data_IF_932973821130
#
_entry.id   IF_932973821130
#
_cell.length_a   1.000
_cell.length_b   1.000
_cell.length_c   1.000
_cell.angle_alpha   90.00
_cell.angle_beta   90.00
_cell.angle_gamma   90.00
#
_symmetry.space_group_name_H-M   'P 1'
#
loop_
_entity.id
_entity.type
_entity.pdbx_description
1 polymer ?
#
# COMPACT_ATOMS: atom_id res chain seq x y z
N UNK A 1 2.65 10.70 12.43
CA UNK A 1 1.43 10.62 12.35
C UNK A 1 0.90 11.58 11.17
N UNK A 2 0.65 11.20 9.85
CA UNK A 2 0.01 12.72 9.14
C UNK A 2 -1.52 12.62 9.22
N UNK A 3 -2.35 13.64 9.44
CA UNK A 3 -3.46 13.67 8.96
C UNK A 3 -4.07 15.33 8.41
N UNK A 4 -5.21 15.01 7.95
CA UNK A 4 -5.97 15.54 6.91
C UNK A 4 -7.22 16.70 7.56
N UNK A 5 -7.34 17.64 7.71
CA UNK A 5 -8.26 19.27 8.03
C UNK A 5 -9.59 18.44 7.42
N UNK A 6 -10.46 19.59 7.24
CA UNK A 6 -11.99 19.54 6.62
C UNK A 6 -11.14 19.98 5.10
N UNK A 7 -10.32 20.47 4.74
CA UNK A 7 -9.65 20.97 3.89
C UNK A 7 -9.35 20.33 2.97
N UNK A 8 -8.93 18.93 3.16
CA UNK A 8 -8.00 17.74 2.52
C UNK A 8 -8.88 16.57 1.99
N UNK A 9 -9.58 16.26 1.43
CA UNK A 9 -10.19 14.73 1.48
C UNK A 9 -9.92 13.66 0.16
N UNK A 10 -10.16 12.56 -0.23
CA UNK A 10 -9.64 11.55 -0.93
C UNK A 10 -9.45 12.28 -2.24
N UNK A 11 -10.59 13.28 -2.82
CA UNK A 11 -10.61 13.88 -3.92
C UNK A 11 -9.35 14.78 -4.43
N UNK A 12 -9.09 15.56 -3.62
CA UNK A 12 -8.07 16.80 -3.32
C UNK A 12 -6.76 15.71 -3.01
N UNK A 13 -6.88 14.81 -2.25
CA UNK A 13 -5.52 13.98 -2.52
C UNK A 13 -5.12 13.28 -3.65
N UNK A 14 -6.14 12.74 -4.76
CA UNK A 14 -5.68 12.31 -5.52
C UNK A 14 -5.57 12.69 -6.86
N UNK A 15 -6.25 14.02 -6.73
CA UNK A 15 -5.74 15.26 -7.51
C UNK A 15 -5.13 15.40 -7.66
N UNK A 16 -4.28 16.01 -6.13
CA UNK A 16 -2.63 16.48 -6.01
C UNK A 16 -1.88 15.27 -6.22
N UNK A 17 -1.62 14.40 -6.13
CA UNK A 17 -1.11 13.42 -6.52
C UNK A 17 -0.87 12.47 -7.86
N UNK A 18 -2.13 12.80 -8.33
CA UNK A 18 -1.80 12.41 -10.00
C UNK A 18 -1.38 13.69 -11.32
N UNK A 19 -2.00 14.69 -10.47
CA UNK A 19 -1.71 16.47 -11.08
C UNK A 19 0.72 16.75 -11.08
N UNK A 20 0.78 15.60 -9.79
CA UNK A 20 2.29 16.08 -9.37
C UNK A 20 2.76 14.92 -10.37
N UNK A 21 2.25 13.89 -10.58
CA UNK A 21 3.24 12.68 -10.94
C UNK A 21 3.41 13.50 -12.53
N UNK A 22 1.60 13.64 -13.71
CA UNK A 22 1.88 14.05 -14.45
C UNK A 22 2.87 15.44 -14.68
N UNK A 23 3.17 16.08 -13.67
CA UNK A 23 3.72 17.57 -14.04
C UNK A 23 5.50 17.40 -14.00
N UNK A 24 5.58 16.61 -13.08
CA UNK A 24 7.20 15.78 -12.47
C UNK A 24 7.42 15.05 -13.51
N UNK A 25 6.84 14.32 -14.09
CA UNK A 25 7.26 13.43 -15.54
C UNK A 25 6.70 13.74 -16.79
N UNK A 26 5.97 14.63 -16.74
CA UNK A 26 6.07 15.51 -18.40
C UNK A 26 5.06 14.14 -19.14
N UNK A 27 4.12 13.47 -18.57
CA UNK A 27 3.08 12.79 -18.46
C UNK A 27 1.83 13.76 -19.52
N UNK A 28 1.77 13.50 -20.78
CA UNK A 28 0.53 14.06 -21.58
C UNK A 28 -0.67 13.25 -21.01
N UNK A 29 -1.26 13.85 -20.76
CA UNK A 29 -2.93 13.44 -20.21
C UNK A 29 -3.67 12.57 -21.72
N UNK A 30 -3.36 12.76 -22.64
CA UNK A 30 -3.76 12.36 -23.86
C UNK A 30 -2.77 10.88 -24.23
N UNK A 31 -2.17 10.33 -23.55
CA UNK A 31 -0.85 9.30 -23.46
C UNK A 31 -1.56 8.16 -22.88
N UNK A 32 -2.25 8.30 -21.80
CA UNK A 32 -3.12 7.15 -20.81
C UNK A 32 -4.70 7.12 -21.21
N UNK A 33 -4.39 5.87 -21.07
CA UNK A 33 -5.59 4.51 -21.63
C UNK A 33 -6.37 4.25 -20.24
N UNK A 34 -6.21 3.49 -18.96
CA UNK A 34 -6.34 3.66 -18.32
C UNK A 34 -6.06 4.36 -16.74
N UNK A 35 -6.92 4.28 -15.93
CA UNK A 35 -7.20 4.93 -14.52
C UNK A 35 -7.50 4.64 -13.57
N UNK A 36 -7.53 3.70 -12.64
CA UNK A 36 -7.92 3.19 -11.65
C UNK A 36 -7.77 3.36 -10.04
N UNK A 37 -8.41 3.72 -9.60
CA UNK A 37 -8.56 4.18 -7.82
C UNK A 37 -8.92 3.27 -7.03
N UNK A 38 -8.13 2.56 -6.15
CA UNK A 38 -8.28 1.78 -5.10
C UNK A 38 -8.27 2.90 -3.72
N UNK A 39 -9.44 3.13 -3.37
CA UNK A 39 -10.08 3.50 -1.76
C UNK A 39 -10.42 3.03 -0.90
N UNK A 40 -10.70 2.94 0.34
CA UNK A 40 -12.09 2.83 1.12
C UNK A 40 -12.39 4.06 2.01
N UNK A 41 -12.01 5.01 1.51
CA UNK A 41 -12.17 6.28 1.77
C UNK A 41 -13.83 6.71 0.87
N UNK A 42 -15.14 6.62 1.31
CA UNK A 42 -15.97 7.36 0.22
C UNK A 42 -15.99 8.22 0.48
N UNK A 43 -16.82 9.27 -0.30
CA UNK A 43 -17.18 10.18 -0.40
C UNK A 43 -18.70 10.31 -0.65
N UNK A 44 -18.82 9.59 -1.90
CA UNK A 44 -20.09 9.35 -2.27
C UNK A 44 -20.03 7.85 -2.59
N UNK A 45 -21.18 6.90 -2.62
CA UNK A 45 -21.80 5.96 -2.62
C UNK A 45 -22.00 5.23 -4.27
N UNK A 46 -21.44 6.02 -5.36
CA UNK A 46 -21.78 5.73 -6.69
C UNK A 46 -21.27 6.65 -7.64
N UNK A 47 -21.23 8.07 -7.34
CA UNK A 47 -19.88 8.92 -7.99
C UNK A 47 -18.36 8.68 -7.43
N UNK A 48 -17.49 7.74 -8.63
CA UNK A 48 -15.91 7.91 -8.06
C UNK A 48 -14.98 8.77 -8.16
N UNK A 49 -13.73 8.34 -7.08
CA UNK A 49 -12.83 9.13 -7.00
C UNK A 49 -12.64 9.50 -9.04
N UNK A 50 -12.07 8.32 -9.33
CA UNK A 50 -11.67 8.00 -10.79
C UNK A 50 -12.63 9.47 -12.04
N UNK A 51 -14.13 9.26 -11.71
CA UNK A 51 -14.54 10.48 -12.47
C UNK A 51 -14.12 11.76 -11.83
N UNK A 52 -13.89 11.77 -10.85
CA UNK A 52 -13.28 13.45 -10.23
C UNK A 52 -12.25 13.58 -10.80
N UNK A 53 -11.33 13.01 -11.20
CA UNK A 53 -9.77 12.42 -11.52
C UNK A 53 -10.29 13.36 -13.16
N UNK A 54 -10.82 12.92 -13.67
CA UNK A 54 -11.10 12.91 -15.08
C UNK A 54 -11.26 14.55 -15.28
N UNK A 55 -11.12 15.45 -14.42
CA UNK A 55 -10.96 16.91 -14.55
C UNK A 55 -9.60 16.90 -14.93
N UNK A 56 -8.83 16.28 -14.85
CA UNK A 56 -6.94 16.93 -15.11
C UNK A 56 -6.78 16.11 -16.95
N UNK A 57 -8.21 15.55 -17.56
CA UNK A 57 -7.74 15.60 -18.84
C UNK A 57 -8.67 15.83 -19.06
N UNK A 58 -9.40 16.69 -18.86
CA UNK A 58 -10.73 17.73 -19.52
C UNK A 58 -9.72 18.52 -21.02
N UNK A 59 -8.72 19.64 -20.44
CA UNK A 59 -8.03 20.14 -21.40
C UNK A 59 -7.42 18.99 -22.76
N UNK A 60 -6.79 18.21 -22.89
CA UNK A 60 -6.37 17.37 -23.76
C UNK A 60 -7.48 16.82 -24.80
N UNK A 61 -8.93 17.19 -24.50
CA UNK A 61 -10.06 15.93 -24.65
C UNK A 61 -9.96 14.45 -24.88
N UNK A 62 -9.02 13.94 -23.78
CA UNK A 62 -8.95 12.46 -23.19
C UNK A 62 -10.12 11.82 -22.25
N UNK A 63 -10.83 11.11 -22.88
CA UNK A 63 -12.08 10.70 -22.22
C UNK A 63 -12.11 9.45 -22.30
N UNK A 64 -11.71 8.23 -22.97
CA UNK A 64 -11.67 7.78 -23.77
C UNK A 64 -10.50 7.09 -22.68
N UNK A 65 -10.07 6.82 -21.69
CA UNK A 65 -9.81 6.64 -20.47
C UNK A 65 -10.66 5.18 -19.65
N UNK A 66 -10.44 3.93 -19.82
CA UNK A 66 -10.79 3.14 -18.74
C UNK A 66 -10.50 3.34 -17.50
N UNK A 67 -11.39 2.45 -16.27
CA UNK A 67 -10.88 2.06 -15.08
C UNK A 67 -12.08 2.82 -14.15
N UNK A 68 -11.88 2.93 -13.38
CA UNK A 68 -13.34 3.38 -12.17
C UNK A 68 -12.71 3.13 -10.58
N UNK A 69 -13.12 2.68 -9.48
CA UNK A 69 -12.81 2.73 -8.28
C UNK A 69 -12.90 1.17 -7.87
N UNK A 70 -12.25 0.59 -7.00
CA UNK A 70 -11.50 -0.94 -6.67
C UNK A 70 -12.17 -0.69 -4.73
N UNK A 71 -12.84 -1.92 -4.63
CA UNK A 71 -12.86 -1.33 -2.40
C UNK A 71 -12.89 -2.54 -2.40
N UNK A 72 -11.52 -3.17 -1.21
CA UNK A 72 -11.82 -3.73 -0.60
C UNK A 72 -10.79 -3.50 1.03
N UNK A 73 -11.35 -2.48 1.72
CA UNK A 73 -10.28 -1.68 2.67
C UNK A 73 -8.80 -1.36 2.28
N UNK A 74 -7.78 -2.15 2.72
CA UNK A 74 -6.55 -1.71 2.55
C UNK A 74 -6.08 -2.17 0.96
N UNK A 75 -6.98 -3.17 0.31
CA UNK A 75 -6.31 -4.26 -0.54
C UNK A 75 -6.68 -3.30 -2.17
N UNK A 76 -7.52 -2.42 -1.86
CA UNK A 76 -7.74 -1.50 -3.12
C UNK A 76 -7.02 -1.13 -4.15
N UNK A 77 -5.95 -0.21 -3.99
CA UNK A 77 -4.62 -0.09 -4.52
C UNK A 77 -4.21 -1.52 -5.06
N UNK A 78 -3.99 -2.26 -4.45
CA UNK A 78 -3.69 -3.64 -4.98
C UNK A 78 -4.06 -4.55 -5.96
N UNK A 79 -5.61 -4.38 -6.08
CA UNK A 79 -7.15 -4.83 -6.95
C UNK A 79 -6.37 -3.85 -8.39
N UNK A 80 -6.68 -2.56 -7.87
CA UNK A 80 -6.07 -1.60 -9.20
C UNK A 80 -5.27 -1.73 -9.87
N UNK A 81 -3.86 -2.11 -9.10
CA UNK A 81 -2.89 -2.46 -9.81
C UNK A 81 -3.15 -3.39 -10.67
N UNK A 82 -3.42 -5.21 -10.24
CA UNK A 82 -3.72 -6.51 -10.78
C UNK A 82 -4.63 -6.30 -11.97
N UNK A 83 -5.57 -5.52 -11.79
CA UNK A 83 -6.43 -5.10 -12.95
C UNK A 83 -6.27 -4.04 -14.35
N UNK A 84 -4.97 -3.35 -14.04
CA UNK A 84 -4.45 -2.16 -14.64
C UNK A 84 -3.31 -3.72 -15.51
N UNK A 85 -2.80 -4.47 -14.89
CA UNK A 85 -1.69 -5.25 -15.57
C UNK A 85 -2.28 -6.17 -16.49
N UNK A 86 -3.78 -6.74 -15.65
CA UNK A 86 -4.48 -7.58 -16.91
C UNK A 86 -5.29 -6.77 -18.27
N UNK A 87 -5.11 -5.45 -17.87
CA UNK A 87 -5.73 -4.53 -18.95
C UNK A 87 -4.23 -4.85 -19.56
N UNK A 88 -3.41 -4.15 -19.36
CA UNK A 88 -1.81 -3.92 -20.54
C UNK A 88 -1.77 -5.28 -21.13
N UNK A 89 -1.88 -6.78 -20.61
CA UNK A 89 -1.62 -8.05 -20.89
C UNK A 89 -2.87 -8.58 -21.43
N UNK A 90 -4.30 -8.24 -22.15
CA UNK A 90 -4.86 -8.03 -22.72
C UNK A 90 -4.72 -7.71 -24.32
N UNK A 91 -6.17 -7.81 -25.12
CA UNK A 91 -6.38 -7.35 -26.17
C UNK A 91 -6.87 -6.41 -26.48
N UNK A 92 -7.59 -5.72 -25.12
CA UNK A 92 -7.85 -4.65 -24.89
C UNK A 92 -7.24 -3.29 -24.79
N UNK A 93 -5.22 -3.86 -24.22
CA UNK A 93 -4.47 -2.59 -24.36
C UNK A 93 -4.21 -1.71 -26.03
N UNK A 94 -4.56 -0.61 -25.71
CA UNK A 94 -4.51 0.09 -27.07
C UNK A 94 -2.94 1.07 -27.18
N UNK A 95 -2.22 0.64 -26.05
CA UNK A 95 -0.84 1.12 -26.38
C UNK A 95 -0.38 1.74 -25.41
N UNK A 96 -1.41 2.52 -24.80
CA UNK A 96 -1.25 3.83 -24.13
C UNK A 96 -0.84 3.29 -22.75
N UNK A 97 -0.21 4.09 -21.74
CA UNK A 97 0.29 4.03 -20.54
C UNK A 97 -1.22 4.00 -19.36
N UNK A 98 -1.23 3.57 -17.85
CA UNK A 98 -2.23 3.38 -17.41
C UNK A 98 -1.80 4.43 -16.03
N UNK A 99 -2.44 4.43 -15.27
CA UNK A 99 -2.41 5.34 -13.66
C UNK A 99 -2.87 4.61 -13.11
N UNK A 100 -2.52 4.20 -11.67
CA UNK A 100 -2.77 3.46 -10.65
C UNK A 100 -2.71 4.51 -9.30
N UNK A 101 -4.43 4.64 -8.73
CA UNK A 101 -4.48 5.61 -7.52
C UNK A 101 -4.52 4.54 -6.47
N UNK A 102 -4.11 5.09 -5.49
CA UNK A 102 -3.86 4.86 -3.93
C UNK A 102 -3.96 5.59 -2.89
N UNK A 103 -5.05 5.49 -2.39
CA UNK A 103 -5.53 6.80 -1.66
C UNK A 103 -6.35 6.80 -0.43
N UNK A 104 -6.00 7.09 0.68
CA UNK A 104 -6.76 7.19 1.72
C UNK A 104 -6.87 7.81 2.92
N UNK A 105 -7.97 8.60 3.78
CA UNK A 105 -7.60 9.07 5.25
C UNK A 105 -8.17 8.18 5.95
N UNK A 106 -7.42 7.51 6.81
CA UNK A 106 -7.07 6.43 8.07
C UNK A 106 -7.31 6.71 9.50
N UNK A 107 -8.51 7.12 9.67
CA UNK A 107 -9.16 7.98 11.05
C UNK A 107 -10.44 7.19 11.56
N UNK A 108 -9.88 6.79 13.15
CA UNK A 108 -10.13 6.06 14.40
C UNK A 108 -10.98 6.47 15.72
N UNK A 109 -12.08 6.38 16.19
CA UNK A 109 -12.75 6.75 17.27
C UNK A 109 -11.47 7.11 18.19
N UNK A 110 -11.26 8.23 19.22
CA UNK A 110 -10.90 8.01 20.75
C UNK A 110 -10.94 6.46 21.16
N UNK A 111 -9.08 6.42 20.99
CA UNK A 111 -9.36 4.62 22.11
C UNK A 111 -7.83 4.61 21.06
N UNK A 112 -7.59 3.07 21.87
CA UNK A 112 -5.99 2.49 21.43
C UNK A 112 -5.98 2.29 19.81
N UNK A 113 -6.71 2.78 18.72
CA UNK A 113 -6.71 2.54 17.46
C UNK A 113 -6.28 4.03 16.65
N UNK A 114 -6.53 4.97 17.30
CA UNK A 114 -6.18 6.21 17.27
C UNK A 114 -4.52 6.72 16.70
N UNK A 115 -4.08 6.24 17.50
CA UNK A 115 -2.56 6.56 17.01
C UNK A 115 -1.83 5.50 15.76
N UNK A 116 -2.81 4.80 15.52
CA UNK A 116 -2.53 3.99 14.04
C UNK A 116 -2.78 4.69 12.65
N UNK A 117 -3.82 5.51 12.85
CA UNK A 117 -4.28 6.26 11.66
C UNK A 117 -3.29 7.47 10.67
N UNK A 118 -3.26 7.47 10.02
CA UNK A 118 -2.33 8.01 8.42
C UNK A 118 -3.75 8.52 7.62
N UNK A 119 -2.77 9.25 6.78
CA UNK A 119 -3.40 9.79 5.40
C UNK A 119 -2.14 10.07 4.32
N UNK A 120 -2.67 9.66 3.06
CA UNK A 120 -1.71 9.95 1.96
C UNK A 120 -2.08 9.36 0.55
N UNK A 121 -1.53 9.42 -0.08
CA UNK A 121 -1.95 9.19 -1.34
C UNK A 121 -0.61 8.84 -2.61
N UNK A 122 -0.83 8.48 -3.18
CA UNK A 122 0.50 7.33 -4.22
C UNK A 122 -0.41 7.02 -5.59
N UNK A 123 0.24 7.84 -6.69
CA UNK A 123 0.01 7.26 -8.06
C UNK A 123 1.35 6.76 -8.88
N UNK A 124 0.99 5.54 -9.47
CA UNK A 124 1.90 5.35 -10.32
C UNK A 124 1.68 4.89 -11.49
N UNK A 125 2.89 5.22 -12.25
CA UNK A 125 2.41 5.37 -14.20
C UNK A 125 2.74 4.08 -14.53
N UNK A 126 2.40 3.13 -14.89
CA UNK A 126 2.32 1.76 -15.63
C UNK A 126 2.20 1.57 -16.87
N UNK A 127 3.32 0.92 -17.31
CA UNK A 127 3.68 0.98 -19.12
C UNK A 127 4.47 -0.48 -19.03
N UNK A 128 4.70 -0.58 -20.32
CA UNK A 128 5.94 -1.70 -20.68
C UNK A 128 7.32 -1.03 -20.68
N UNK A 129 8.37 -2.26 -20.70
CA UNK A 129 9.64 -1.52 -20.17
C UNK A 129 10.12 -0.71 -18.94
N UNK A 130 8.79 -1.19 -17.72
CA UNK A 130 9.35 -0.26 -16.43
C UNK A 130 10.40 -0.96 -16.13
N UNK A 131 11.14 0.10 -14.82
CA UNK A 131 12.24 0.02 -14.45
C UNK A 131 11.84 -0.83 -13.16
N UNK A 132 10.53 -1.49 -12.77
CA UNK A 132 10.82 -2.08 -11.63
C UNK A 132 8.80 -2.66 -12.18
N UNK A 133 9.68 -3.72 -12.85
CA UNK A 133 8.96 -5.02 -12.77
C UNK A 133 8.20 -6.09 -12.35
N UNK A 134 6.68 -6.12 -12.85
CA UNK A 134 5.95 -7.33 -12.20
C UNK A 134 6.36 -8.42 -12.81
N UNK A 135 6.06 -9.54 -12.00
CA UNK A 135 6.86 -11.09 -12.29
C UNK A 135 5.87 -11.71 -12.38
N UNK A 136 5.52 -12.20 -14.31
CA UNK A 136 4.32 -13.17 -14.05
C UNK A 136 3.98 -14.26 -13.83
N UNK A 137 2.79 -14.61 -13.01
CA UNK A 137 2.74 -15.62 -12.54
C UNK A 137 3.00 -15.82 -10.96
N UNK A 138 3.98 -15.03 -10.32
CA UNK A 138 4.27 -15.17 -8.42
C UNK A 138 3.49 -14.16 -7.84
N UNK A 139 1.50 -14.72 -8.23
CA UNK A 139 1.04 -13.71 -6.88
C UNK A 139 -0.07 -14.49 -6.10
N UNK A 140 0.60 -14.78 -5.21
CA UNK A 140 -0.06 -15.54 -4.34
C UNK A 140 -1.38 -15.18 -3.05
N UNK A 141 -2.19 -15.37 -3.73
CA UNK A 141 -3.69 -14.43 -2.82
C UNK A 141 -4.32 -15.00 -2.04
N UNK A 142 -5.00 -14.90 -0.85
CA UNK A 142 -5.62 -15.56 -0.01
C UNK A 142 -6.68 -14.15 0.35
N UNK A 143 -8.55 -15.40 0.05
CA UNK A 143 -9.80 -14.28 0.30
C UNK A 143 -10.58 -15.13 1.42
N UNK A 144 -11.17 -14.64 2.25
CA UNK A 144 -11.68 -15.33 3.50
C UNK A 144 -12.52 -13.77 3.81
N UNK A 145 -14.07 -14.55 4.24
CA UNK A 145 -15.02 -13.85 4.93
C UNK A 145 -14.52 -13.52 6.43
N UNK A 146 -14.43 -12.05 6.64
CA UNK A 146 -14.40 -11.88 8.48
C UNK A 146 -14.68 -10.84 8.50
N UNK A 147 -14.99 -10.36 9.81
CA UNK A 147 -15.60 -8.84 10.53
C UNK A 147 -14.31 -8.34 11.18
N UNK A 148 -13.26 -8.53 11.00
CA UNK A 148 -12.27 -8.36 11.62
C UNK A 148 -11.67 -6.69 11.57
N UNK A 149 -12.22 -5.94 10.71
CA UNK A 149 -12.50 -4.56 10.69
C UNK A 149 -12.97 -4.18 9.17
N UNK A 150 -14.50 -2.99 9.76
CA UNK A 150 -15.42 -3.33 8.54
C UNK A 150 -15.85 -1.78 8.52
N UNK A 151 -16.78 -1.15 7.93
CA UNK A 151 -16.98 -0.07 7.78
C UNK A 151 -19.04 0.23 7.67
N UNK A 152 -19.58 -0.80 8.65
CA UNK A 152 -20.94 -0.58 8.43
C UNK A 152 -21.83 0.37 8.24
N UNK A 153 -21.51 1.66 9.12
CA UNK A 153 -22.09 3.09 9.97
C UNK A 153 -21.44 3.74 8.36
N UNK A 154 -22.31 3.70 7.29
CA UNK A 154 -22.51 4.93 6.35
C UNK A 154 -22.56 6.12 7.12
N UNK A 155 -23.01 6.49 8.20
CA UNK A 155 -23.09 7.70 8.42
C UNK A 155 -22.00 8.25 9.71
N UNK A 156 -20.78 7.53 9.23
CA UNK A 156 -19.38 7.52 10.20
C UNK A 156 -18.66 7.26 9.80
N UNK A 157 -17.46 8.41 9.37
CA UNK A 157 -16.02 7.80 8.94
C UNK A 157 -14.89 7.05 9.68
N UNK A 158 -15.53 6.37 10.90
CA UNK A 158 -14.80 5.19 11.80
C UNK A 158 -15.15 3.58 11.54
N UNK A 159 -14.32 3.29 11.72
CA UNK A 159 -15.07 1.52 11.48
C UNK A 159 -15.11 0.79 12.81
N UNK A 160 -15.63 0.00 12.46
CA UNK A 160 -15.85 -1.23 13.55
C UNK A 160 -14.43 -2.40 13.53
N UNK A 161 -13.66 -2.24 14.69
CA UNK A 161 -12.72 -3.28 14.51
C UNK A 161 -12.59 -4.00 15.61
N UNK A 162 -12.25 -5.43 15.25
CA UNK A 162 -11.89 -6.20 16.43
C UNK A 162 -10.44 -6.29 15.81
N UNK A 163 -9.62 -5.59 17.14
CA UNK A 163 -8.15 -5.61 17.00
C UNK A 163 -7.66 -6.90 17.65
N UNK A 164 -7.84 -8.22 18.05
CA UNK A 164 -7.23 -9.16 18.03
C UNK A 164 -7.38 -9.65 17.27
N UNK A 165 -8.64 -9.90 16.58
CA UNK A 165 -9.20 -11.16 15.42
C UNK A 165 -8.52 -10.40 14.13
N UNK A 166 -8.22 -9.06 13.93
CA UNK A 166 -7.44 -8.51 12.63
C UNK A 166 -6.48 -8.37 12.91
N UNK A 167 -5.75 -8.48 13.81
CA UNK A 167 -4.08 -9.22 14.04
C UNK A 167 -3.82 -10.63 13.48
N UNK A 168 -4.61 -11.48 13.79
CA UNK A 168 -5.34 -12.80 13.74
C UNK A 168 -5.17 -13.28 11.96
N UNK A 169 -6.31 -12.49 11.39
CA UNK A 169 -6.26 -12.50 10.08
C UNK A 169 -5.23 -11.85 9.24
N UNK A 170 -4.83 -10.79 9.51
CA UNK A 170 -3.73 -10.60 8.93
C UNK A 170 -2.43 -11.27 8.91
N UNK A 171 -2.13 -12.46 9.86
CA UNK A 171 -1.02 -13.26 10.53
C UNK A 171 -1.50 -15.01 9.47
N UNK A 172 -3.01 -15.15 9.52
CA UNK A 172 -3.11 -16.12 8.65
C UNK A 172 -3.14 -15.81 7.23
N UNK A 173 -3.12 -14.86 6.52
CA UNK A 173 -3.33 -13.80 5.39
C UNK A 173 -1.52 -14.30 4.60
N UNK A 174 -0.50 -13.65 5.98
CA UNK A 174 0.73 -14.06 5.69
C UNK A 174 0.83 -15.63 5.48
N UNK A 175 0.66 -16.05 6.04
CA UNK A 175 1.00 -17.86 5.50
C UNK A 175 0.36 -18.21 4.45
N UNK A 176 -1.10 -17.87 4.24
CA UNK A 176 -1.86 -18.45 3.25
C UNK A 176 -0.83 -17.64 1.77
N UNK A 177 -0.55 -16.79 1.95
CA UNK A 177 -0.30 -15.80 0.31
C UNK A 177 0.71 -16.16 0.75
N UNK A 178 1.91 -16.11 1.22
CA UNK A 178 3.38 -17.06 1.13
C UNK A 178 3.18 -18.36 0.67
N UNK A 179 2.61 -19.31 1.53
CA UNK A 179 1.95 -20.75 0.54
C UNK A 179 1.70 -20.71 -0.73
N UNK A 180 0.94 -19.94 -1.12
CA UNK A 180 0.49 -19.72 -2.17
C UNK A 180 1.54 -19.56 -3.07
N UNK A 181 2.26 -17.81 -2.94
CA UNK A 181 3.46 -17.99 -3.46
C UNK A 181 4.13 -19.00 -4.51
N UNK A 182 4.87 -19.54 -3.01
CA UNK A 182 5.98 -20.63 -3.12
C UNK A 182 5.39 -21.64 -4.35
N UNK A 183 4.05 -22.24 -4.16
CA UNK A 183 3.46 -23.31 -4.55
C UNK A 183 3.01 -22.68 -6.15
N UNK A 184 2.98 -21.15 -6.30
CA UNK A 184 3.28 -20.73 -7.70
C UNK A 184 4.32 -20.24 -8.12
N UNK A 185 5.24 -20.09 -7.87
CA UNK A 185 6.82 -20.23 -7.71
C UNK A 185 7.62 -21.58 -8.61
N UNK A 186 7.01 -22.79 -7.90
CA UNK A 186 7.57 -24.37 -8.37
C UNK A 186 6.35 -24.32 -9.79
N UNK A 187 5.49 -23.74 -9.74
CA UNK A 187 4.51 -24.21 -10.93
C UNK A 187 5.47 -23.62 -12.20
N UNK A 188 5.34 -21.87 -11.99
CA UNK A 188 6.45 -21.32 -12.94
C UNK A 188 7.92 -21.70 -13.56
N UNK A 189 8.52 -22.29 -12.73
CA UNK A 189 10.20 -23.08 -12.54
C UNK A 189 9.98 -24.49 -13.49
N UNK A 190 8.69 -25.29 -13.03
CA UNK A 190 8.84 -26.12 -13.68
C UNK A 190 8.23 -26.41 -15.25
N UNK A 191 8.03 -25.16 -15.38
CA UNK A 191 7.33 -24.72 -17.07
C UNK A 191 8.46 -24.23 -17.85
N UNK A 192 9.22 -23.61 -17.31
CA UNK A 192 10.44 -22.77 -17.41
C UNK A 192 11.39 -24.23 -17.89
N UNK A 193 11.40 -25.41 -17.16
CA UNK A 193 12.89 -25.82 -17.04
C UNK A 193 13.01 -26.68 -17.87
N UNK A 194 12.60 -26.58 -19.48
CA UNK A 194 13.03 -26.40 -21.00
C UNK A 194 13.94 -25.76 -21.49
N UNK A 195 14.99 -24.86 -20.33
CA UNK A 195 16.04 -24.45 -20.72
C UNK A 195 16.29 -23.02 -20.30
N UNK A 196 16.97 -22.88 -18.81
CA UNK A 196 17.89 -22.13 -18.60
C UNK A 196 18.85 -22.07 -17.64
N UNK A 197 20.17 -22.85 -17.39
CA UNK A 197 21.05 -23.01 -16.32
C UNK A 197 21.56 -21.65 -16.29
N UNK A 198 21.00 -20.92 -15.04
CA UNK A 198 20.86 -20.19 -14.43
C UNK A 198 22.08 -20.06 -12.81
N UNK A 199 22.64 -19.51 -12.46
CA UNK A 199 23.46 -19.81 -10.74
C UNK A 199 22.47 -19.49 -10.09
N UNK A 200 22.43 -20.41 -9.55
CA UNK A 200 21.40 -20.20 -8.14
C UNK A 200 22.42 -19.50 -6.82
N UNK A 201 22.17 -18.72 -6.66
CA UNK A 201 22.69 -18.24 -5.04
C UNK A 201 22.26 -19.58 -4.24
N UNK A 202 23.55 -19.78 -3.27
CA UNK A 202 22.12 -20.63 -2.01
C UNK A 202 21.84 -19.73 -1.62
N UNK A 203 20.22 -20.01 -1.89
CA UNK A 203 19.24 -19.55 -0.88
C UNK A 203 19.45 -20.39 0.94
N UNK A 204 19.74 -20.26 1.97
CA UNK A 204 19.02 -20.61 3.26
C UNK A 204 18.30 -21.18 3.62
N UNK A 205 16.84 -20.02 3.56
CA UNK A 205 15.65 -20.65 3.13
C UNK A 205 15.07 -19.86 2.25
N UNK A 206 13.75 -20.52 2.08
CA UNK A 206 12.81 -19.64 0.89
C UNK A 206 12.53 -18.52 0.72
N UNK A 207 12.53 -17.78 2.45
CA UNK A 207 12.48 -16.13 2.15
C UNK A 207 13.63 -15.02 1.81
N UNK A 208 14.90 -16.15 1.55
CA UNK A 208 15.99 -15.59 1.08
C UNK A 208 15.99 -14.67 0.06
N UNK A 209 15.36 -15.58 -0.70
CA UNK A 209 14.92 -15.42 -2.15
C UNK A 209 14.53 -13.67 -2.45
N UNK A 210 13.69 -13.23 -1.37
CA UNK A 210 13.38 -11.65 -1.97
C UNK A 210 14.87 -10.87 -0.91
N UNK A 211 14.84 -10.15 -1.77
CA UNK A 211 16.28 -9.13 -1.39
C UNK A 211 15.91 -7.99 -0.54
N UNK A 212 14.50 -7.61 -1.05
CA UNK A 212 13.43 -6.72 0.12
C UNK A 212 12.55 -7.20 0.19
N UNK A 213 11.53 -7.16 1.38
CA UNK A 213 10.20 -7.20 1.13
C UNK A 213 9.25 -5.74 2.01
N UNK A 214 8.01 -5.09 1.15
CA UNK A 214 7.22 -4.60 1.68
C UNK A 214 6.00 -4.83 1.95
N UNK A 215 5.36 -4.42 3.64
CA UNK A 215 4.11 -5.04 3.11
C UNK A 215 3.25 -3.74 3.82
N UNK A 216 2.03 -4.11 3.62
CA UNK A 216 0.79 -3.05 4.24
C UNK A 216 1.24 -2.85 6.03
N UNK A 217 1.12 -1.54 6.19
CA UNK A 217 1.50 -1.33 7.74
C UNK A 217 1.06 -0.82 8.69
N UNK A 218 -0.47 -0.66 8.82
CA UNK A 218 -0.92 -0.50 9.60
C UNK A 218 -0.07 -0.15 10.93
N UNK A 219 0.94 -1.03 11.75
CA UNK A 219 1.94 -0.30 12.51
C UNK A 219 3.55 -1.10 12.54
N UNK A 220 4.29 -0.78 12.11
CA UNK A 220 5.76 -1.02 12.29
C UNK A 220 6.48 -2.27 12.72
N UNK A 221 5.60 -2.14 14.08
CA UNK A 221 5.54 -3.81 14.78
C UNK A 221 4.92 -4.52 14.58
N UNK A 222 3.79 -4.59 13.82
CA UNK A 222 3.11 -5.82 12.90
C UNK A 222 3.77 -6.34 11.66
N UNK A 223 4.31 -5.09 11.17
CA UNK A 223 5.83 -6.04 10.35
C UNK A 223 6.42 -6.78 10.44
N UNK A 224 7.57 -6.30 11.79
CA UNK A 224 8.21 -6.61 12.45
C UNK A 224 7.72 -8.32 12.40
N UNK A 225 6.75 -8.47 12.99
CA UNK A 225 5.82 -9.57 13.20
C UNK A 225 5.85 -11.07 12.45
N UNK A 226 5.18 -10.34 11.41
CA UNK A 226 5.02 -10.64 9.84
C UNK A 226 6.00 -11.50 9.18
N UNK A 227 7.12 -10.45 9.05
CA UNK A 227 8.35 -10.82 8.36
C UNK A 227 8.83 -12.25 9.22
N UNK A 228 8.53 -11.79 10.63
CA UNK A 228 8.84 -12.93 11.63
C UNK A 228 8.50 -14.26 11.20
N UNK A 229 6.95 -14.25 11.17
CA UNK A 229 6.08 -15.64 10.66
C UNK A 229 6.47 -15.89 8.98
N UNK A 230 7.04 -15.00 8.59
CA UNK A 230 7.43 -15.87 7.20
C UNK A 230 8.58 -16.72 7.28
N UNK A 231 9.60 -16.40 8.28
CA UNK A 231 10.55 -17.25 8.52
C UNK A 231 10.23 -18.34 9.45
N UNK A 232 9.13 -18.48 10.12
CA UNK A 232 8.30 -19.53 10.81
C UNK A 232 7.68 -20.85 9.88
N UNK A 233 7.52 -20.43 8.87
CA UNK A 233 6.65 -20.91 7.67
C UNK A 233 7.71 -21.87 6.62
N UNK A 234 8.99 -21.37 6.93
CA UNK A 234 10.22 -21.66 6.47
C UNK A 234 10.48 -22.82 7.22
N UNK A 235 11.09 -22.54 8.90
CA UNK A 235 11.48 -23.62 9.81
C UNK A 235 10.50 -24.82 9.81
N UNK A 236 9.06 -24.60 9.39
CA UNK A 236 7.77 -25.76 9.26
C UNK A 236 8.14 -26.24 7.95
N UNK A 237 8.72 -25.55 7.14
CA UNK A 237 8.92 -26.84 6.08
C UNK A 237 10.26 -27.59 6.12
N UNK A 238 11.31 -27.04 6.52
CA UNK A 238 12.72 -27.36 6.99
C UNK A 238 13.34 -27.27 8.08
N UNK A 239 12.39 -27.86 9.06
CA UNK A 239 13.18 -27.47 10.68
C UNK A 239 14.61 -27.93 11.11
N UNK A 240 15.35 -28.72 10.21
CA UNK A 240 16.49 -29.30 10.22
C UNK A 240 17.81 -28.35 9.64
N UNK A 241 16.92 -27.43 9.07
CA UNK A 241 18.15 -26.47 8.72
C UNK A 241 18.80 -25.71 9.09
N UNK A 242 20.35 -25.76 9.14
CA UNK A 242 21.64 -25.25 10.24
C UNK A 242 21.34 -23.97 10.50
N UNK A 243 20.09 -23.06 9.76
CA UNK A 243 19.73 -21.74 10.58
C UNK A 243 18.54 -21.86 11.55
N UNK A 244 17.89 -22.89 11.83
CA UNK A 244 17.22 -23.03 12.95
C UNK A 244 17.82 -24.20 14.25
N UNK A 245 18.75 -24.46 14.13
CA UNK A 245 19.59 -25.41 15.21
C UNK A 245 19.53 -24.95 17.09
N UNK A 246 19.22 -23.67 17.03
CA UNK A 246 18.87 -22.75 18.23
C UNK A 246 17.15 -22.57 18.67
N UNK A 247 16.38 -23.68 17.39
CA UNK A 247 15.05 -23.13 17.73
C UNK A 247 14.76 -24.26 18.35
N UNK A 248 13.84 -23.89 19.88
CA UNK A 248 13.43 -24.90 20.67
C UNK A 248 11.71 -25.93 19.39
N UNK A 249 12.48 -27.31 19.21
CA UNK A 249 11.83 -28.41 18.53
C UNK A 249 10.65 -28.40 18.82
N UNK A 250 10.03 -28.48 19.52
CA UNK A 250 8.36 -28.14 20.21
C UNK A 250 7.69 -27.26 19.69
N UNK A 251 8.21 -25.71 19.12
CA UNK A 251 7.74 -24.93 18.20
C UNK A 251 7.06 -25.70 16.92
N UNK A 252 7.61 -26.50 16.05
CA UNK A 252 7.07 -27.12 14.99
C UNK A 252 5.36 -27.86 15.18
N UNK A 253 5.92 -28.36 16.38
CA UNK A 253 4.16 -29.29 16.77
C UNK A 253 3.18 -28.73 17.40
N UNK A 254 3.48 -26.93 17.75
CA UNK A 254 2.24 -26.49 17.86
C UNK A 254 1.13 -26.47 17.06
N UNK A 255 -0.32 -26.45 17.20
CA UNK A 255 -1.31 -26.30 16.43
C UNK A 255 -1.73 -25.32 15.81
N UNK A 256 -1.73 -25.89 14.24
CA UNK A 256 -1.76 -24.08 13.67
C UNK A 256 -2.42 -22.79 14.35
N UNK A 257 -3.59 -23.17 14.43
CA UNK A 257 -4.75 -22.33 15.04
C UNK A 257 -4.49 -21.56 16.28
N UNK A 258 -3.33 -22.23 17.10
CA UNK A 258 -2.93 -22.11 18.62
C UNK A 258 -1.39 -21.28 18.08
N UNK A 259 -0.78 -21.54 17.03
CA UNK A 259 0.80 -20.79 16.69
C UNK A 259 0.37 -19.34 16.26
N UNK A 260 -0.70 -19.21 15.73
CA UNK A 260 -1.30 -17.46 15.19
C UNK A 260 -0.50 -16.40 16.27
N UNK A 261 -1.56 -17.05 17.06
CA UNK A 261 -1.06 -16.06 18.51
C UNK A 261 -0.23 -16.29 19.38
N UNK A 262 1.02 -17.43 19.24
CA UNK A 262 1.12 -18.18 20.39
C UNK A 262 3.11 -16.81 20.52
N UNK A 263 2.99 -16.53 21.84
CA UNK A 263 4.29 -15.63 21.97
C UNK A 263 5.38 -16.04 22.04
N UNK A 264 5.74 -17.50 22.33
CA UNK A 264 7.24 -18.29 22.28
C UNK A 264 7.44 -17.98 20.68
N UNK A 265 6.16 -18.20 19.49
CA UNK A 265 6.76 -18.57 18.57
C UNK A 265 7.19 -17.29 17.93
N UNK A 266 6.28 -15.45 18.54
CA UNK A 266 6.47 -14.59 17.97
C UNK A 266 7.67 -14.08 18.50
N UNK A 267 8.43 -14.37 19.90
CA UNK A 267 9.36 -13.83 20.43
C UNK A 267 10.48 -14.60 20.05
N UNK A 268 10.53 -15.92 19.63
CA UNK A 268 11.45 -16.55 18.85
C UNK A 268 11.77 -16.35 17.14
N UNK A 269 11.22 -15.89 16.57
CA UNK A 269 11.39 -15.53 15.05
C UNK A 269 11.27 -14.46 14.84
N UNK A 270 10.97 -13.64 16.24
CA UNK A 270 11.00 -11.60 15.74
C UNK A 270 12.47 -11.68 16.12
N UNK A 271 13.51 -12.61 17.34
CA UNK A 271 14.61 -12.55 17.48
C UNK A 271 15.47 -12.98 16.67
N UNK A 272 15.32 -14.03 16.07
CA UNK A 272 15.98 -14.68 15.14
C UNK A 272 16.17 -14.30 13.65
N UNK A 273 15.19 -13.32 13.44
CA UNK A 273 14.80 -12.99 12.23
C UNK A 273 15.35 -11.76 12.12
N UNK A 274 15.82 -10.66 13.16
CA UNK A 274 16.46 -9.26 13.67
C UNK A 274 17.49 -8.81 12.66
N UNK A 275 18.11 -9.52 12.36
CA UNK A 275 19.45 -9.43 11.44
C UNK A 275 19.24 -9.36 10.05
N UNK A 276 17.80 -10.01 9.75
CA UNK A 276 17.35 -10.54 8.03
C UNK A 276 16.37 -9.12 8.02
N UNK A 277 15.77 -8.77 9.18
CA UNK A 277 14.70 -7.60 8.97
C UNK A 277 15.64 -6.05 8.51
N UNK A 278 16.41 -6.20 9.85
CA UNK A 278 17.35 -4.55 9.45
C UNK A 278 17.90 -4.73 7.93
N UNK A 279 18.16 -5.66 6.82
CA UNK A 279 18.44 -5.78 5.93
C UNK A 279 17.85 -5.22 4.84
N UNK A 280 16.66 -6.37 5.05
CA UNK A 280 15.39 -6.38 3.73
C UNK A 280 14.11 -5.63 4.08
N UNK A 281 13.81 -5.39 5.55
CA UNK A 281 13.02 -4.57 5.26
C UNK A 281 12.46 -3.25 6.42
N UNK A 282 13.92 -2.96 6.83
CA UNK A 282 14.20 -1.86 7.62
C UNK A 282 13.81 -0.69 6.83
N UNK A 283 14.61 -0.80 5.25
CA UNK A 283 14.68 0.19 4.27
C UNK A 283 13.00 0.23 3.89
N UNK A 284 12.36 -0.45 4.04
CA UNK A 284 11.14 -0.08 3.24
C UNK A 284 9.99 0.93 4.27
N UNK A 285 10.00 0.80 5.57
CA UNK A 285 9.57 1.49 6.61
C UNK A 285 8.94 2.72 7.24
N UNK A 286 10.39 3.72 6.56
CA UNK A 286 10.46 5.12 6.90
C UNK A 286 9.05 5.80 6.79
N UNK A 287 8.18 5.93 5.69
CA UNK A 287 6.96 6.47 5.47
C UNK A 287 5.83 6.21 6.29
N UNK A 288 5.92 4.36 6.32
CA UNK A 288 5.00 3.57 7.84
C UNK A 288 5.13 4.42 8.76
N UNK A 289 6.62 4.80 9.28
CA UNK A 289 6.91 5.15 10.22
C UNK A 289 6.68 6.76 11.19
N UNK A 290 6.69 7.66 9.72
CA UNK A 290 6.77 9.17 10.12
C UNK A 290 5.56 9.84 9.66
N UNK A 291 4.47 8.60 8.43
CA UNK A 291 3.38 9.03 8.57
C UNK A 291 2.13 8.25 8.91
N UNK A 292 2.45 7.25 9.51
CA UNK A 292 1.05 6.23 9.94
C UNK A 292 0.49 5.06 8.82
N UNK A 293 -0.76 5.30 8.85
CA UNK A 293 -1.21 3.89 7.98
C UNK A 293 -2.39 4.75 7.09
N UNK A 294 -1.28 4.69 5.61
CA UNK A 294 -2.02 4.79 4.73
C UNK A 294 -3.45 3.99 3.48
N UNK A 295 -3.60 3.18 4.73
CA UNK A 295 -4.60 2.02 4.00
C UNK A 295 -4.18 1.35 2.52
N UNK A 296 -4.84 2.09 1.66
CA UNK A 296 -4.37 1.33 0.41
C UNK A 296 -3.21 1.75 -0.14
N UNK A 297 -2.85 3.08 0.40
CA UNK A 297 -1.66 3.30 -0.13
C UNK A 297 -0.26 2.96 0.48
N UNK A 298 -0.50 2.39 1.90
CA UNK A 298 0.65 1.87 2.70
C UNK A 298 1.53 0.95 2.22
N UNK A 299 1.31 -0.17 1.51
CA UNK A 299 2.22 -1.29 0.85
C UNK A 299 2.81 -0.57 -0.41
N UNK A 300 2.57 0.75 -0.95
CA UNK A 300 2.95 1.58 -1.81
C UNK A 300 4.25 2.42 -1.10
N UNK A 301 3.60 2.85 -0.13
CA UNK A 301 4.80 4.37 0.74
C UNK A 301 5.80 3.12 1.08
N UNK A 302 6.03 1.79 1.47
CA UNK A 302 6.89 1.29 1.77
C UNK A 302 7.66 0.96 0.65
N UNK A 303 7.12 0.94 -0.57
CA UNK A 303 7.94 0.73 -2.10
C UNK A 303 8.92 1.83 -2.20
N UNK A 304 7.79 3.23 -1.37
CA UNK A 304 8.52 4.49 -1.91
C UNK A 304 9.81 4.71 -0.74
N UNK A 305 9.16 4.37 0.58
CA UNK A 305 10.78 4.45 1.29
C UNK A 305 12.03 3.41 0.95
N UNK A 306 11.68 1.82 0.11
CA UNK A 306 12.74 1.23 -0.47
C UNK A 306 14.07 2.21 -1.33
N UNK A 307 12.96 2.83 -2.43
CA UNK A 307 13.63 3.73 -3.43
C UNK A 307 14.35 4.73 -3.04
N UNK A 308 13.68 5.20 -2.05
CA UNK A 308 14.58 6.53 -1.25
C UNK A 308 15.88 6.06 -0.64
N UNK A 309 15.96 4.95 -0.13
CA UNK A 309 16.69 4.71 0.52
C UNK A 309 17.93 3.89 0.61
N UNK A 310 17.45 2.91 -0.67
CA UNK A 310 18.91 2.57 -1.29
C UNK A 310 19.02 3.06 -2.59
N UNK A 311 20.08 3.09 -3.06
CA UNK A 311 20.96 3.55 -4.51
C UNK A 311 20.02 2.89 -5.26
N UNK A 312 20.25 3.14 -6.73
CA UNK A 312 19.22 2.94 -7.65
C UNK A 312 20.36 1.55 -8.28
N UNK A 313 21.90 1.57 -8.17
CA UNK A 313 23.04 1.26 -8.46
C UNK A 313 22.83 -0.46 -7.58
N UNK A 314 22.61 -0.81 -5.81
CA UNK A 314 22.57 -1.11 -5.54
C UNK A 314 20.68 -2.91 -5.14
N UNK A 315 19.64 -1.53 -6.10
CA UNK A 315 18.49 -1.80 -6.02
C UNK A 315 18.49 -3.20 -7.46
N UNK A 316 19.46 -2.51 -8.58
CA UNK A 316 19.33 -3.36 -9.36
C UNK A 316 19.44 -4.69 -9.72
N UNK A 317 18.82 -5.25 -10.22
CA UNK A 317 18.61 -7.10 -10.43
C UNK A 317 17.79 -7.87 -9.19
N UNK A 318 17.53 -6.68 -7.87
CA UNK A 318 16.98 -7.24 -7.10
C UNK A 318 15.81 -7.50 -7.11
N UNK A 319 15.07 -8.81 -6.24
CA UNK A 319 13.42 -8.80 -6.04
C UNK A 319 13.06 -8.79 -4.90
N UNK A 320 11.88 -7.84 -4.91
CA UNK A 320 11.33 -7.06 -4.06
C UNK A 320 10.07 -7.60 -4.06
N UNK A 321 9.30 -8.26 -2.30
CA UNK A 321 8.07 -9.27 -2.40
C UNK A 321 7.40 -7.77 -2.02
N UNK A 322 6.01 -7.42 -2.21
CA UNK A 322 4.93 -7.12 -2.00
C UNK A 322 3.99 -7.82 -1.02
N UNK A 323 3.52 -7.53 0.13
CA UNK A 323 2.88 -8.04 0.89
C UNK A 323 1.17 -7.33 0.84
N UNK A 324 0.52 -6.63 0.29
CA UNK A 324 -1.18 -6.51 0.51
C UNK A 324 -1.98 -6.90 1.20
N UNK A 325 -2.51 -6.76 2.27
CA UNK A 325 -3.95 -6.91 2.74
C UNK A 325 -5.07 -6.00 3.18
N UNK A 326 -6.51 -6.35 3.16
CA UNK A 326 -7.43 -5.34 2.84
C UNK A 326 -8.44 -6.11 4.22
N UNK A 327 -8.84 -5.81 5.40
CA UNK A 327 -9.91 -6.60 6.17
C UNK A 327 -11.31 -6.81 5.50
N UNK A 328 -12.18 -7.63 6.11
CA UNK A 328 -12.93 -8.66 5.25
C UNK A 328 -13.09 -9.41 4.74
N UNK A 329 -12.32 -10.61 4.28
CA UNK A 329 -10.85 -9.73 4.50
C UNK A 329 -9.93 -10.79 2.61
N UNK A 330 -9.04 -9.76 1.79
CA UNK A 330 -8.81 -9.82 0.81
C UNK A 330 -6.80 -9.54 0.93
N UNK A 331 -6.01 -10.86 0.42
CA UNK A 331 -4.65 -10.50 0.81
C UNK A 331 -3.90 -11.10 -0.77
N UNK A 332 -2.75 -10.48 -0.81
CA UNK A 332 -1.76 -10.97 -2.08
C UNK A 332 -0.97 -10.71 -1.84
N UNK A 333 0.43 -11.66 -2.12
CA UNK A 333 2.40 -11.57 -1.91
C UNK A 333 2.58 -11.56 -3.30
N UNK A 334 2.91 -10.38 -3.77
CA UNK A 334 3.63 -11.62 -5.16
C UNK A 334 5.04 -10.31 -5.26
N UNK A 335 5.80 -10.28 -6.23
CA UNK A 335 7.32 -9.72 -6.18
C UNK A 335 7.59 -8.71 -7.91
N UNK A 336 8.27 -8.38 -7.28
CA UNK A 336 8.67 -7.32 -7.92
C UNK A 336 10.33 -7.19 -8.40
N UNK A 337 10.84 -7.18 -9.88
CA UNK A 337 11.93 -7.37 -10.32
C UNK A 337 12.50 -5.76 -10.48
N UNK A 338 13.44 -5.04 -10.11
CA UNK A 338 14.27 -3.83 -10.44
C UNK A 338 14.79 -4.41 -11.62
N UNK A 339 14.84 -3.86 -12.87
CA UNK A 339 14.91 -4.28 -14.24
C UNK A 339 15.76 -2.93 -14.74
N UNK A 340 15.50 -1.69 -14.13
CA UNK A 340 16.33 -0.71 -14.23
C UNK A 340 16.48 0.34 -13.57
N UNK A 341 17.29 1.49 -14.11
CA UNK A 341 17.34 2.50 -12.83
C UNK A 341 16.51 3.38 -12.13
N UNK A 342 16.48 3.31 -10.94
CA UNK A 342 15.46 4.12 -9.99
C UNK A 342 15.66 5.50 -9.75
N UNK A 343 16.64 6.13 -10.24
CA UNK A 343 17.27 7.67 -9.57
C UNK A 343 16.28 8.68 -10.19
N UNK A 344 15.75 8.47 -11.15
CA UNK A 344 14.70 9.58 -11.59
C UNK A 344 13.47 9.67 -10.71
N UNK A 345 13.20 8.23 -10.09
CA UNK A 345 11.83 8.06 -9.25
C UNK A 345 12.32 8.71 -8.16
N UNK A 346 13.42 7.51 -7.57
CA UNK A 346 13.94 8.68 -6.11
C UNK A 346 14.18 10.23 -6.27
N UNK A 347 14.69 10.90 -7.16
CA UNK A 347 15.42 12.67 -7.48
C UNK A 347 13.83 13.32 -7.48
N UNK A 348 12.22 12.51 -8.29
CA UNK A 348 11.20 13.46 -8.28
C UNK A 348 10.71 13.23 -7.19
N UNK A 349 10.28 11.88 -6.43
CA UNK A 349 9.98 11.47 -5.10
C UNK A 349 10.06 12.72 -3.89
N UNK A 350 11.98 12.50 -4.13
CA UNK A 350 12.30 13.53 -3.15
C UNK A 350 11.99 13.60 -1.65
N UNK A 351 11.69 12.46 -1.45
CA UNK A 351 11.12 11.46 0.30
C UNK A 351 11.45 12.42 1.24
N UNK A 352 12.65 12.23 1.56
CA UNK A 352 13.44 12.63 2.61
C UNK A 352 12.86 13.81 2.84
N UNK A 353 13.33 15.17 2.22
CA UNK A 353 13.11 16.48 1.99
C UNK A 353 11.08 16.85 2.37
N UNK A 354 10.86 15.97 1.26
CA UNK A 354 9.94 16.45 1.60
C UNK A 354 8.83 15.66 3.49
N UNK A 355 9.58 14.74 4.17
CA UNK A 355 8.84 14.54 5.47
C UNK A 355 10.10 15.48 6.08
N UNK A 356 11.37 15.73 6.22
CA UNK A 356 11.38 16.69 7.21
C UNK A 356 11.22 18.63 6.93
N UNK A 357 10.43 18.43 5.47
CA UNK A 357 9.56 19.89 5.23
C UNK A 357 7.92 19.74 5.68
N UNK A 358 7.96 18.67 7.05
CA UNK A 358 6.15 18.46 7.43
C UNK A 358 6.38 19.56 8.60
N UNK A 359 5.10 19.93 9.12
CA UNK A 359 4.89 20.67 10.02
C UNK A 359 5.07 19.87 11.26
N UNK A 360 5.34 19.78 12.56
CA UNK A 360 5.09 19.12 13.62
C UNK A 360 4.01 19.99 14.60
N UNK A 361 3.15 19.28 15.10
CA UNK A 361 2.05 19.95 15.87
C UNK A 361 2.06 19.40 17.13
N UNK A 362 1.19 19.91 18.06
CA UNK A 362 0.90 19.18 19.28
C UNK A 362 -0.10 18.34 19.20
N UNK A 363 -0.59 17.15 19.81
CA UNK A 363 -1.44 16.50 19.98
C UNK A 363 -3.11 17.21 19.74
N UNK A 364 -3.17 18.38 20.55
CA UNK A 364 -4.27 19.11 20.76
C UNK A 364 -5.05 19.81 19.36
N UNK A 365 -3.89 19.69 18.14
CA UNK A 365 -4.08 20.29 17.43
C UNK A 365 -4.93 18.99 16.51
N UNK A 366 -4.58 17.91 16.26
CA UNK A 366 -5.29 17.06 15.97
C UNK A 366 -6.29 16.72 16.11
N UNK A 367 -6.80 16.80 17.54
CA UNK A 367 -8.02 16.48 18.25
C UNK A 367 -8.67 17.54 16.90
N UNK A 368 -8.48 18.72 17.32
CA UNK A 368 -9.22 19.95 16.31
C UNK A 368 -9.48 19.66 15.02
N UNK A 369 -8.50 19.22 14.16
CA UNK A 369 -8.92 18.90 12.92
C UNK A 369 -9.85 17.93 12.93
N UNK A 370 -9.56 16.72 13.80
CA UNK A 370 -10.62 15.56 13.78
C UNK A 370 -12.04 16.25 13.97
N UNK A 371 -12.20 17.24 14.71
CA UNK A 371 -13.60 17.70 14.74
C UNK A 371 -14.12 18.67 13.92
N UNK A 372 -12.91 19.20 13.23
CA UNK A 372 -13.85 20.09 11.96
C UNK A 372 -14.12 18.95 10.61
N UNK A 373 -13.71 18.02 10.92
CA UNK A 373 -13.59 17.04 9.41
C UNK A 373 -14.57 15.96 10.44
N UNK A 374 -15.23 15.64 11.39
CA UNK A 374 -16.26 15.38 11.83
C UNK A 374 -17.93 16.04 11.50
N UNK A 375 -17.40 17.49 11.71
CA UNK A 375 -18.35 18.95 11.54
C UNK A 375 -18.72 18.68 9.64
N UNK A 376 -17.62 18.24 8.97
CA UNK A 376 -17.83 18.32 7.36
C UNK A 376 -18.31 17.25 6.86
N UNK A 377 -18.81 16.14 7.68
CA UNK A 377 -19.01 14.67 6.96
C UNK A 377 -20.03 14.75 7.09
N UNK A 378 -20.40 14.39 5.88
CA UNK A 378 -21.87 14.45 5.44
C UNK A 378 -22.83 15.87 5.15
N UNK A 379 -22.24 16.81 5.34
CA UNK A 379 -22.37 18.24 5.20
C UNK A 379 -22.65 19.01 3.83
N UNK A 380 -23.68 19.54 3.64
CA UNK A 380 -23.84 20.23 2.45
C UNK A 380 -24.46 21.94 2.92
N UNK A 381 -23.78 22.56 1.57
CA UNK A 381 -23.79 24.57 2.19
C UNK A 381 -23.05 24.71 3.12
N UNK A 382 -21.65 23.75 3.02
CA UNK A 382 -20.37 23.42 4.02
C UNK A 382 -19.36 24.50 3.47
N UNK A 383 -18.94 25.36 4.12
CA UNK A 383 -17.45 26.00 3.57
C UNK A 383 -16.26 25.47 4.88
N UNK A 384 -15.29 24.76 4.09
CA UNK A 384 -14.14 24.26 4.90
C UNK A 384 -13.89 25.79 5.77
N UNK A 385 -13.19 25.35 7.08
CA UNK A 385 -12.40 26.06 8.37
C UNK A 385 -11.30 26.26 8.56
N UNK A 386 -10.98 25.28 7.26
CA UNK A 386 -9.26 24.94 7.88
C UNK A 386 -8.26 25.95 7.06
N UNK A 387 -7.06 26.05 7.49
CA UNK A 387 -6.27 27.45 6.86
C UNK A 387 -5.77 26.84 5.77
N UNK A 388 -6.06 27.54 4.84
CA UNK A 388 -5.33 26.95 3.72
C UNK A 388 -3.57 27.93 3.21
N UNK A 389 -3.31 28.61 4.46
CA UNK A 389 -1.70 28.65 4.68
C UNK A 389 -0.97 27.86 5.19
N UNK A 390 -1.69 26.91 5.64
CA UNK A 390 -0.94 25.45 6.38
C UNK A 390 -0.90 24.30 5.11
N UNK A 391 -1.57 24.72 4.08
CA UNK A 391 -1.34 23.44 2.62
C UNK A 391 -0.11 24.09 1.96
N UNK A 392 0.91 22.95 1.58
CA UNK A 392 1.55 23.09 0.27
C UNK A 392 1.37 23.69 -0.99
N UNK A 393 2.19 24.30 -1.31
CA UNK A 393 1.78 24.81 -2.91
C UNK A 393 2.01 23.86 -4.03
N UNK A 394 1.06 23.76 -5.03
CA UNK A 394 0.60 22.86 -5.90
C UNK A 394 -0.46 21.65 -5.41
N UNK A 395 -1.06 22.01 -3.85
CA UNK A 395 -2.01 20.72 -3.05
C UNK A 395 -3.69 21.45 -3.62
N UNK A 396 -4.02 20.40 -3.86
CA UNK A 396 -5.60 20.86 -4.19
C UNK A 396 -6.12 20.78 -3.13
N UNK A 397 -7.30 21.69 -2.70
CA UNK A 397 -7.94 21.51 -1.84
C UNK A 397 -9.44 21.87 -1.80
N UNK A 398 -9.86 21.21 -1.10
CA UNK A 398 -12.03 21.71 -1.11
C UNK A 398 -11.93 23.32 -0.21
N UNK A 399 -12.55 23.73 -1.53
CA UNK A 399 -13.64 25.44 -1.37
C UNK A 399 -14.50 25.49 -0.76
N UNK A 400 -15.44 24.35 -1.15
CA UNK A 400 -16.75 25.05 -1.02
C UNK A 400 -17.51 23.44 -1.18
N UNK A 401 -18.95 22.91 -0.94
CA UNK A 401 -19.66 21.89 -0.74
C UNK A 401 -20.76 22.69 -1.17
N UNK A 402 -21.46 22.78 -1.97
CA UNK A 402 -22.83 23.49 -1.94
C UNK A 402 -23.91 22.65 -1.70
N UNK A 403 -25.96 22.96 -1.92
CA UNK A 403 -26.92 22.50 -1.76
C UNK A 403 -26.97 21.30 -1.91
N UNK A 404 -26.60 20.70 -3.24
CA UNK A 404 -26.41 19.30 -3.88
C UNK A 404 -25.44 18.84 -3.68
N UNK A 405 -24.61 18.50 -2.44
CA UNK A 405 -23.18 17.79 -2.38
C UNK A 405 -21.96 18.03 -3.37
N UNK A 406 -22.61 18.95 -3.94
CA UNK A 406 -20.83 18.92 -5.44
C UNK A 406 -20.06 19.87 -5.14
N UNK A 407 -18.87 19.12 -4.70
CA UNK A 407 -17.35 19.93 -4.12
C UNK A 407 -16.71 20.51 -5.15
N UNK A 408 -16.49 21.62 -4.95
CA UNK A 408 -15.15 22.52 -5.33
C UNK A 408 -13.99 22.64 -5.26
N UNK A 409 -13.34 23.10 -5.84
CA UNK A 409 -11.41 22.24 -5.40
C UNK A 409 -10.76 23.63 -6.11
N UNK A 410 -9.73 24.15 -5.32
CA UNK A 410 -8.57 24.91 -5.92
C UNK A 410 -7.29 24.57 -5.90
N UNK A 411 -6.16 24.94 -6.42
CA UNK A 411 -4.83 24.57 -6.15
C UNK A 411 -4.39 26.05 -5.57
N UNK A 412 -3.34 25.36 -4.50
CA UNK A 412 -2.38 26.03 -3.95
C UNK A 412 -1.72 26.66 -4.29
N UNK A 413 -1.86 28.07 -4.69
CA UNK A 413 -0.93 28.62 -5.56
C UNK A 413 0.99 28.63 -4.89
#
# INVERSE_FOLDING_TARGET
>A
MSFCDDREDIYSLALTTVSSLMKKYNVDPASIGRMEVGTETLLDKSKSVKSVLMQLFEKSGNYDVEGVDTVNACYGGTNALFNTFNWMESSAWDGRNAIVVAGDIALYKKGAARPTGGAGCLAMLVGPDAPIAFEPGLRGSYVKHAYDFYKPDLTSEYPLVDGQYSLQCYTEAVDQCYKTYNAREQKVKSKQSNGVNGAHKDEETPLDRFDYMCFHSPTCKLVSKSYARLLYNDFLQNPENPLFKDVPAELKDVPYEQSITDKNIEKTFVALSKKRFAARVQPTIDVPTMCGNMYTASVYSSLVSLIANISSNDLQGKRVAMFSYGSGLASSMFSLRIRGSTEEMQSKIDLHKRLEARRTVAPEVYDEMCNLREKAHLQKNFQPAGKVEDITPGTYYLTNIDDMFRRQYEVKA
#
